data_IF_168838853886
#
_entry.id   IF_168838853886
#
_cell.length_a   1.000
_cell.length_b   1.000
_cell.length_c   1.000
_cell.angle_alpha   90.00
_cell.angle_beta   90.00
_cell.angle_gamma   90.00
#
_symmetry.space_group_name_H-M   'P 1'
#
loop_
_entity.id
_entity.type
_entity.pdbx_description
1 polymer ?
#
# COMPACT_ATOMS: atom_id res chain seq x y z
N UNK A 1 13.43 -17.81 -0.33
CA UNK A 1 12.12 -18.34 0.37
C UNK A 1 11.30 -16.97 0.47
N UNK A 2 10.35 -16.63 0.14
CA UNK A 2 9.44 -15.52 0.51
C UNK A 2 8.67 -15.53 1.71
N UNK A 3 8.38 -15.40 2.59
CA UNK A 3 7.71 -15.71 4.04
C UNK A 3 6.50 -15.29 3.76
N UNK A 4 6.71 -13.52 3.75
CA UNK A 4 5.49 -12.70 3.93
C UNK A 4 5.53 -11.67 2.92
N UNK A 5 4.37 -10.65 2.83
CA UNK A 5 4.40 -10.20 1.14
C UNK A 5 3.65 -8.95 1.93
N UNK A 6 4.28 -7.60 2.44
CA UNK A 6 3.63 -6.54 2.55
C UNK A 6 3.02 -5.37 1.16
N UNK A 7 1.19 -5.18 1.17
CA UNK A 7 0.87 -4.78 -0.11
C UNK A 7 0.88 -3.39 0.66
N UNK A 8 0.98 -2.08 -0.11
CA UNK A 8 1.04 -1.01 -0.11
C UNK A 8 1.05 -0.97 -1.52
N UNK A 9 0.12 0.31 -1.94
CA UNK A 9 0.03 1.37 -3.17
C UNK A 9 0.04 2.54 -2.78
N UNK A 10 1.21 3.53 -3.58
CA UNK A 10 1.96 4.46 -3.53
C UNK A 10 0.84 5.34 -4.86
N UNK A 11 0.82 6.70 -4.29
CA UNK A 11 0.60 8.04 -5.51
C UNK A 11 1.94 7.69 -6.32
N UNK A 12 1.67 8.17 -7.64
CA UNK A 12 2.24 7.32 -8.85
C UNK A 12 3.49 8.42 -9.14
N UNK A 13 2.78 9.91 -8.81
CA UNK A 13 3.52 11.41 -8.72
C UNK A 13 4.17 11.64 -7.20
N UNK A 14 4.24 11.02 -6.26
CA UNK A 14 4.83 10.78 -5.07
C UNK A 14 5.67 9.82 -5.17
N UNK A 15 5.65 8.82 -5.69
CA UNK A 15 6.42 7.47 -5.93
C UNK A 15 7.62 7.86 -7.20
N UNK A 16 7.44 8.71 -8.26
CA UNK A 16 8.08 9.26 -9.27
C UNK A 16 9.09 10.41 -8.84
N UNK A 17 8.76 11.45 -7.61
CA UNK A 17 9.24 12.40 -7.41
C UNK A 17 10.72 12.00 -6.31
N UNK A 18 10.25 10.74 -5.28
CA UNK A 18 11.33 9.95 -4.28
C UNK A 18 12.28 9.54 -5.81
N UNK A 19 11.66 8.69 -6.64
CA UNK A 19 12.68 7.97 -7.11
C UNK A 19 13.67 8.47 -7.94
N UNK A 20 13.54 9.82 -8.80
CA UNK A 20 14.43 11.04 -9.21
C UNK A 20 15.26 11.54 -8.24
N UNK A 21 14.88 11.74 -6.95
CA UNK A 21 15.82 12.20 -6.09
C UNK A 21 15.11 13.93 -5.46
N UNK A 22 13.98 14.13 -6.28
CA UNK A 22 13.37 15.46 -6.10
C UNK A 22 12.73 15.47 -4.83
N UNK A 23 12.20 14.61 -4.42
CA UNK A 23 11.50 14.84 -2.85
C UNK A 23 12.35 13.45 -2.18
N UNK A 24 12.59 13.89 -0.69
CA UNK A 24 12.80 12.95 0.45
C UNK A 24 11.46 11.88 0.70
N UNK A 25 11.94 10.77 0.65
CA UNK A 25 10.97 9.76 0.82
C UNK A 25 10.56 9.93 2.12
N UNK A 26 11.27 10.24 3.52
CA UNK A 26 9.76 10.81 4.55
C UNK A 26 9.27 11.45 4.10
N UNK A 27 9.59 12.72 4.05
CA UNK A 27 8.26 13.96 2.98
C UNK A 27 7.66 13.30 2.76
N UNK A 28 7.64 12.67 1.76
CA UNK A 28 6.49 11.97 0.99
C UNK A 28 6.12 11.08 1.55
N UNK A 29 6.08 10.38 2.43
CA UNK A 29 5.15 9.44 3.19
C UNK A 29 4.45 10.79 4.17
N UNK A 30 4.88 11.59 5.33
CA UNK A 30 4.43 12.14 5.90
C UNK A 30 3.46 13.26 4.72
N UNK A 31 3.46 13.78 3.47
CA UNK A 31 2.45 14.24 2.52
C UNK A 31 1.31 13.25 1.85
N UNK A 32 1.37 11.90 2.33
CA UNK A 32 0.09 10.63 2.17
C UNK A 32 0.62 10.25 0.72
N UNK A 33 1.85 10.01 0.34
CA UNK A 33 2.37 9.32 -0.49
C UNK A 33 1.35 7.93 -1.20
N UNK A 34 1.31 7.30 0.21
CA UNK A 34 0.93 5.91 0.57
C UNK A 34 -0.69 6.02 0.37
N UNK A 35 -1.22 5.45 -0.21
CA UNK A 35 -2.82 5.42 -0.75
C UNK A 35 -3.47 3.84 -0.48
N UNK A 36 -4.70 4.44 -0.23
CA UNK A 36 -5.54 2.88 -0.08
C UNK A 36 -5.81 2.24 -1.48
N UNK A 37 -4.98 0.81 -0.94
CA UNK A 37 -4.76 -0.19 -2.28
C UNK A 37 -5.88 -0.43 -3.46
N UNK A 38 -5.33 0.32 -4.40
CA UNK A 38 -6.04 -0.29 -6.13
C UNK A 38 -6.46 1.29 -5.94
N UNK A 39 -6.14 2.68 -4.99
CA UNK A 39 -6.29 3.94 -5.45
C UNK A 39 -4.50 4.73 -6.06
N UNK A 40 -3.54 3.88 -5.91
CA UNK A 40 -2.82 4.16 -6.45
C UNK A 40 -1.97 3.68 -7.65
N UNK A 41 -0.64 3.51 -8.21
CA UNK A 41 -0.05 3.29 -9.40
C UNK A 41 0.46 1.79 -9.28
N UNK A 42 0.56 1.14 -8.28
CA UNK A 42 0.94 -0.12 -8.35
C UNK A 42 0.01 -1.27 -8.81
N UNK A 43 0.78 -1.99 -9.51
CA UNK A 43 0.15 -3.26 -10.51
C UNK A 43 0.05 -4.28 -9.18
N UNK A 44 -1.20 -4.20 -8.37
CA UNK A 44 -1.11 -5.23 -7.44
C UNK A 44 -1.69 -6.31 -7.68
N UNK A 45 -2.72 -6.82 -8.86
CA UNK A 45 -2.89 -7.64 -9.38
C UNK A 45 -1.43 -8.81 -10.12
N UNK A 46 -1.40 -7.77 -10.92
CA UNK A 46 0.08 -8.47 -11.54
C UNK A 46 1.15 -9.35 -10.19
N UNK A 47 1.56 -7.95 -9.59
CA UNK A 47 1.75 -9.12 -8.46
C UNK A 47 1.96 -9.86 -7.68
N UNK A 48 0.46 -10.11 -7.14
CA UNK A 48 0.15 -11.36 -6.54
C UNK A 48 -0.16 -12.53 -7.38
N UNK A 49 0.13 -12.12 -8.55
CA UNK A 49 -0.42 -13.49 -9.93
C UNK A 49 1.04 -13.77 -10.00
N UNK A 50 2.42 -13.24 -10.29
CA UNK A 50 3.61 -13.52 -10.06
C UNK A 50 4.12 -14.57 -9.23
N UNK A 51 3.63 -14.30 -8.01
CA UNK A 51 3.77 -14.99 -6.44
C UNK A 51 3.29 -16.33 -6.62
N UNK A 52 2.04 -16.25 -6.82
CA UNK A 52 1.05 -17.33 -7.27
C UNK A 52 1.75 -18.43 -7.61
N UNK A 53 1.93 -17.63 -9.65
CA UNK A 53 2.98 -18.68 -10.63
C UNK A 53 3.85 -19.04 -9.96
N UNK A 54 4.92 -18.50 -9.05
CA UNK A 54 5.90 -19.10 -8.94
C UNK A 54 5.80 -19.89 -7.06
N UNK A 55 5.14 -19.95 -7.32
CA UNK A 55 4.50 -21.19 -5.61
C UNK A 55 4.32 -20.74 -4.69
N UNK A 56 4.47 -19.06 -4.39
CA UNK A 56 4.73 -18.76 -2.84
C UNK A 56 3.28 -19.14 -2.51
N UNK A 57 3.02 -19.62 -0.70
CA UNK A 57 2.50 -19.84 -0.08
C UNK A 57 2.15 -19.29 1.62
N UNK A 58 2.95 -18.15 1.41
CA UNK A 58 3.55 -17.62 2.73
C UNK A 58 2.00 -16.30 2.57
N UNK A 59 1.68 -15.81 3.77
CA UNK A 59 1.12 -14.74 4.10
C UNK A 59 1.06 -13.41 3.26
N UNK A 60 -0.28 -12.65 2.59
CA UNK A 60 -0.15 -11.59 2.10
C UNK A 60 -0.34 -10.78 3.29
N UNK A 61 -0.21 -9.54 3.50
CA UNK A 61 -0.37 -8.28 4.79
C UNK A 61 -1.06 -7.18 4.03
N UNK A 62 -2.26 -7.04 4.14
CA UNK A 62 -3.09 -5.76 3.59
C UNK A 62 -2.48 -4.67 4.50
N UNK A 63 -1.62 -3.46 4.22
CA UNK A 63 -1.71 -2.52 4.78
C UNK A 63 -1.98 -1.00 4.49
N UNK A 64 -3.52 -1.25 4.84
CA UNK A 64 -4.06 0.00 4.89
C UNK A 64 -4.27 1.09 6.11
N UNK A 65 -3.76 2.18 5.88
CA UNK A 65 -3.68 3.44 6.84
C UNK A 65 -4.96 4.36 6.74
N UNK A 66 -6.10 3.16 6.51
CA UNK A 66 -7.42 4.22 6.84
C UNK A 66 -7.36 5.11 8.18
N UNK A 67 -7.64 6.29 7.70
CA UNK A 67 -8.71 7.19 8.51
C UNK A 67 -9.74 7.11 8.16
N UNK A 68 -10.79 6.32 9.04
CA UNK A 68 -12.38 6.66 8.57
C UNK A 68 -12.52 7.96 8.64
N UNK A 69 -13.30 8.75 7.50
CA UNK A 69 -13.23 10.17 7.50
C UNK A 69 -14.37 10.59 8.73
N UNK A 70 -14.97 8.97 9.18
CA UNK A 70 -16.46 8.83 10.04
C UNK A 70 -15.93 8.34 11.19
N UNK A 71 -16.48 8.66 12.22
CA UNK A 71 -16.29 7.76 13.40
C UNK A 71 -17.59 6.77 12.86
N UNK A 72 -16.97 4.95 13.03
CA UNK A 72 -17.66 3.97 13.03
C UNK A 72 -19.29 4.11 13.79
N UNK A 73 -20.38 4.02 13.05
CA UNK A 73 -21.59 3.71 13.93
C UNK A 73 -21.47 3.09 14.90
N UNK A 74 -21.91 3.51 16.02
CA UNK A 74 -21.99 2.87 17.79
C UNK A 74 -21.93 1.02 17.92
N UNK A 75 -21.17 0.54 17.51
CA UNK A 75 -21.13 -1.22 17.32
C UNK A 75 -20.17 -1.07 16.34
N UNK A 76 -19.62 -0.85 15.15
CA UNK A 76 -18.97 -1.11 14.03
C UNK A 76 -17.65 -0.82 13.88
N UNK A 77 -16.53 -1.51 14.85
CA UNK A 77 -15.12 -1.82 15.02
C UNK A 77 -14.72 -0.19 14.94
N UNK A 78 -13.46 0.00 14.81
CA UNK A 78 -12.43 1.33 15.50
C UNK A 78 -11.98 2.25 14.46
N UNK A 79 -12.97 3.42 15.69
CA UNK A 79 -12.85 4.76 15.17
C UNK A 79 -11.14 5.20 14.89
#
# INVERSE_FOLDING_TARGET
RIVHVHLKDVDAGFAERVRSGDAAFRQSVIDGMFVPLGAGGVDISGVITALERAGYQGWYVLEQDTSLEAEPGAGEGPG
#
